data_IF_935521845660
#
_entry.id   IF_935521845660
#
_cell.length_a   1.000
_cell.length_b   1.000
_cell.length_c   1.000
_cell.angle_alpha   90.00
_cell.angle_beta   90.00
_cell.angle_gamma   90.00
#
_symmetry.space_group_name_H-M   'P 1'
#
loop_
_entity.id
_entity.type
_entity.pdbx_description
1 polymer ?
#
# COMPACT_ATOMS: atom_id res chain seq x y z
N UNK A 1 -31.29 -5.69 3.97
CA UNK A 1 -31.03 -3.90 3.22
C UNK A 1 -31.19 -4.86 1.77
N UNK A 2 -31.75 -3.99 0.67
CA UNK A 2 -31.31 -4.34 -0.45
C UNK A 2 -29.94 -4.13 -1.41
N UNK A 3 -29.42 -4.97 -2.45
CA UNK A 3 -27.74 -5.07 -2.85
C UNK A 3 -28.27 -3.19 -3.50
N UNK A 4 -29.36 -3.16 -4.40
CA UNK A 4 -29.39 -1.48 -4.64
C UNK A 4 -29.25 -0.34 -4.01
N UNK A 5 -29.30 -0.32 -2.13
CA UNK A 5 -29.06 0.33 -1.23
C UNK A 5 -28.16 0.45 -1.61
N UNK A 6 -26.84 -0.95 -1.31
CA UNK A 6 -25.41 -0.60 -0.68
C UNK A 6 -24.59 -0.44 -1.83
N UNK A 7 -24.79 -0.71 -3.19
CA UNK A 7 -24.24 -0.08 -4.40
C UNK A 7 -24.61 1.79 -4.36
N UNK A 8 -25.81 1.67 -3.96
CA UNK A 8 -25.62 3.13 -3.74
C UNK A 8 -24.76 3.90 -2.76
N UNK A 9 -24.87 3.34 -1.77
CA UNK A 9 -24.09 3.29 -0.12
C UNK A 9 -22.72 3.99 -0.62
N UNK A 10 -21.75 2.89 -1.46
CA UNK A 10 -20.82 2.67 -1.78
C UNK A 10 -20.45 3.46 -2.71
N UNK A 11 -21.16 3.75 -3.93
CA UNK A 11 -21.13 4.75 -4.99
C UNK A 11 -20.93 5.84 -4.38
N UNK A 12 -21.52 6.51 -3.21
CA UNK A 12 -21.81 7.83 -2.62
C UNK A 12 -20.72 7.80 -1.92
N UNK A 13 -20.11 6.91 -1.40
CA UNK A 13 -18.48 7.10 -0.58
C UNK A 13 -17.96 7.06 -1.24
N UNK A 14 -17.69 6.10 -2.42
CA UNK A 14 -16.46 6.49 -3.45
C UNK A 14 -16.34 7.79 -4.01
N UNK A 15 -17.47 8.30 -4.23
CA UNK A 15 -17.79 10.00 -4.94
C UNK A 15 -16.91 11.14 -3.98
N UNK A 16 -17.71 10.98 -2.73
CA UNK A 16 -16.81 11.58 -1.11
C UNK A 16 -15.36 11.76 -0.96
N UNK A 17 -14.49 10.71 -1.53
CA UNK A 17 -13.32 10.20 -1.16
C UNK A 17 -13.09 10.74 -2.16
N UNK A 18 -12.80 10.66 -3.59
CA UNK A 18 -13.04 11.65 -5.03
C UNK A 18 -12.91 12.93 -4.83
N UNK A 19 -13.92 13.16 -4.49
CA UNK A 19 -14.30 14.87 -3.29
C UNK A 19 -13.01 15.72 -3.09
N UNK A 20 -12.80 14.64 -2.09
CA UNK A 20 -11.06 14.92 -1.01
C UNK A 20 -10.02 14.50 -1.65
N UNK A 21 -9.67 14.57 -3.11
CA UNK A 21 -8.72 14.22 -3.48
C UNK A 21 -8.12 12.47 -3.36
N UNK A 22 -8.61 11.67 -3.10
CA UNK A 22 -8.59 10.23 -3.28
C UNK A 22 -8.42 9.87 -4.76
N UNK A 23 -7.69 9.10 -5.24
CA UNK A 23 -7.88 8.56 -6.56
C UNK A 23 -8.74 7.29 -6.08
N UNK A 24 -9.22 6.72 -7.66
CA UNK A 24 -9.84 5.34 -7.45
C UNK A 24 -8.89 4.37 -8.31
N UNK A 25 -8.64 3.11 -7.32
CA UNK A 25 -8.02 2.14 -8.30
C UNK A 25 -8.85 1.20 -8.59
N UNK A 26 -8.28 0.30 -9.67
CA UNK A 26 -8.63 -0.63 -9.75
C UNK A 26 -8.15 -2.47 -9.25
N UNK A 27 -9.05 -3.16 -8.69
CA UNK A 27 -8.82 -4.10 -7.90
C UNK A 27 -7.52 -5.06 -9.09
N UNK A 28 -7.70 -4.92 -9.96
CA UNK A 28 -7.01 -5.38 -10.66
C UNK A 28 -5.12 -5.28 -10.56
N UNK A 29 -4.82 -4.27 -10.19
CA UNK A 29 -3.59 -3.56 -9.77
C UNK A 29 -3.29 -3.55 -8.28
N UNK A 30 -4.20 -4.58 -8.10
CA UNK A 30 -3.67 -5.23 -6.24
C UNK A 30 -2.45 -6.34 -6.36
N UNK A 31 -1.48 -6.20 -5.76
CA UNK A 31 -0.93 -7.96 -5.69
C UNK A 31 -1.43 -8.31 -4.75
N UNK A 32 -2.25 -9.15 -4.96
CA UNK A 32 -2.21 -10.07 -3.81
C UNK A 32 -1.32 -10.99 -2.89
N UNK A 33 -0.33 -11.52 -3.86
CA UNK A 33 0.84 -12.11 -3.10
C UNK A 33 1.78 -11.31 -1.69
N UNK A 34 2.03 -9.96 -2.35
CA UNK A 34 2.67 -8.90 -1.37
C UNK A 34 1.14 -7.87 -0.60
N UNK A 35 0.35 -8.17 -0.94
CA UNK A 35 -0.77 -7.09 -0.49
C UNK A 35 -0.66 -5.76 -0.38
N UNK A 36 -0.42 -5.09 -1.58
CA UNK A 36 0.38 -3.66 -1.92
C UNK A 36 -0.58 -3.35 -3.06
N UNK A 37 -0.82 -2.32 -3.23
CA UNK A 37 -0.98 -1.22 -4.56
C UNK A 37 0.45 -1.00 -5.09
N UNK A 38 0.51 -1.76 -5.71
CA UNK A 38 2.33 -1.41 -6.14
C UNK A 38 2.66 0.05 -7.11
N UNK A 39 1.93 0.21 -7.76
CA UNK A 39 1.82 1.66 -8.45
C UNK A 39 1.88 2.81 -7.99
N UNK A 40 1.33 2.64 -6.28
CA UNK A 40 1.75 3.78 -5.23
C UNK A 40 2.73 3.81 -4.72
N UNK A 41 3.25 2.40 -4.45
CA UNK A 41 4.13 2.22 -3.69
C UNK A 41 5.35 2.61 -4.47
N UNK A 42 5.81 2.22 -5.35
CA UNK A 42 6.75 2.89 -6.10
C UNK A 42 6.99 4.23 -6.78
N UNK A 43 5.06 4.53 -7.28
CA UNK A 43 5.40 5.85 -7.44
C UNK A 43 5.44 7.29 -5.95
N UNK A 44 5.08 6.99 -5.21
CA UNK A 44 5.21 7.78 -3.91
C UNK A 44 7.14 7.91 -3.76
N UNK A 45 8.05 6.78 -4.01
CA UNK A 45 8.97 6.43 -3.39
C UNK A 45 9.72 6.89 -4.96
N UNK A 46 9.66 6.66 -5.32
CA UNK A 46 9.87 7.35 -7.01
C UNK A 46 10.04 9.10 -7.09
N UNK A 47 8.96 9.61 -6.72
CA UNK A 47 8.75 10.71 -7.06
C UNK A 47 9.41 11.81 -5.77
N UNK A 48 9.24 11.44 -4.08
CA UNK A 48 9.68 11.47 -3.18
C UNK A 48 11.26 11.18 -3.04
N UNK A 49 11.67 10.48 -3.36
CA UNK A 49 13.43 10.37 -2.80
C UNK A 49 14.29 9.19 -3.87
N UNK A 50 13.79 10.31 -5.13
CA UNK A 50 14.70 9.80 -6.13
C UNK A 50 16.42 9.67 -6.38
N UNK A 51 16.61 10.64 -5.32
CA UNK A 51 18.12 10.43 -4.94
C UNK A 51 18.56 8.78 -4.23
N UNK A 52 17.59 9.04 -3.29
CA UNK A 52 17.31 6.69 -2.31
C UNK A 52 17.66 5.77 -3.33
N UNK A 53 16.38 5.81 -4.44
CA UNK A 53 16.13 5.35 -5.09
C UNK A 53 17.03 4.76 -6.47
N UNK A 54 18.11 5.87 -7.10
CA UNK A 54 18.70 5.52 -7.80
C UNK A 54 19.56 4.71 -7.43
N UNK A 55 20.19 4.89 -5.35
CA UNK A 55 21.20 4.04 -5.03
C UNK A 55 20.93 2.49 -4.30
N UNK A 56 19.19 2.57 -4.22
CA UNK A 56 18.91 1.09 -4.53
C UNK A 56 18.72 0.64 -5.70
N UNK A 57 18.36 1.32 -6.99
CA UNK A 57 18.91 0.24 -7.52
C UNK A 57 20.23 -0.34 -8.58
N UNK A 58 21.02 1.10 -7.81
CA UNK A 58 22.78 0.22 -8.36
C UNK A 58 22.96 -0.84 -7.39
N UNK A 59 22.40 -1.16 -6.05
CA UNK A 59 22.31 -1.94 -5.49
C UNK A 59 22.11 -3.16 -5.95
N UNK A 60 20.91 -3.26 -6.50
CA UNK A 60 20.01 -4.25 -7.03
C UNK A 60 19.58 -3.67 -8.74
N UNK A 61 20.86 -4.51 -9.60
CA UNK A 61 20.79 -3.98 -11.04
C UNK A 61 18.86 -5.01 -11.73
N UNK A 62 19.44 -6.17 -10.91
CA UNK A 62 17.84 -6.97 -11.40
C UNK A 62 16.53 -6.47 -10.74
N UNK A 63 15.47 -5.90 -11.60
CA UNK A 63 14.06 -6.45 -11.17
C UNK A 63 14.15 -5.03 -9.97
N UNK A 64 15.03 -3.78 -9.83
CA UNK A 64 14.78 -3.23 -8.89
C UNK A 64 13.71 -2.84 -8.23
N UNK A 65 12.43 -3.01 -8.72
CA UNK A 65 11.06 -2.77 -8.16
C UNK A 65 10.57 -3.43 -7.61
N UNK A 66 10.74 -4.92 -8.17
CA UNK A 66 9.96 -6.20 -7.51
C UNK A 66 11.21 -6.28 -6.34
N UNK A 67 12.31 -6.03 -6.35
CA UNK A 67 12.93 -6.23 -4.81
C UNK A 67 12.57 -4.85 -3.76
N UNK A 68 12.38 -4.03 -4.26
CA UNK A 68 11.75 -3.13 -3.09
C UNK A 68 10.09 -3.09 -2.66
N UNK A 69 9.52 -3.58 -3.51
CA UNK A 69 8.29 -4.35 -3.06
C UNK A 69 8.18 -5.58 -2.18
N UNK A 70 8.92 -6.50 -2.56
CA UNK A 70 9.27 -7.44 -1.17
C UNK A 70 9.89 -7.35 -0.19
N UNK A 71 10.94 -6.27 -0.18
CA UNK A 71 11.14 -5.67 1.18
C UNK A 71 10.43 -4.96 1.91
N UNK A 72 9.18 -3.97 1.36
CA UNK A 72 8.38 -3.62 2.05
C UNK A 72 7.34 -4.52 2.73
N UNK A 73 6.78 -5.42 1.64
CA UNK A 73 6.18 -6.66 2.11
C UNK A 73 6.66 -7.87 3.00
N UNK A 74 7.89 -7.49 3.16
CA UNK A 74 9.08 -8.04 4.32
C UNK A 74 8.75 -7.52 5.93
N UNK A 75 9.26 -6.54 5.88
CA UNK A 75 8.78 -5.58 6.74
C UNK A 75 7.06 -5.21 7.33
N UNK A 76 6.25 -5.42 6.54
CA UNK A 76 4.74 -5.81 6.97
C UNK A 76 4.28 -6.93 7.61
N UNK A 77 5.22 -8.01 7.25
CA UNK A 77 4.78 -9.87 7.41
C UNK A 77 5.48 -9.58 9.19
N UNK A 78 6.91 -8.50 9.05
CA UNK A 78 7.14 -9.16 10.72
C UNK A 78 6.78 -8.70 11.97
N UNK A 79 4.97 -8.37 11.55
CA UNK A 79 4.58 -8.35 12.61
C UNK A 79 4.59 -9.66 13.28
N UNK A 80 4.97 -10.07 14.46
CA UNK A 80 4.78 -10.83 15.67
C UNK A 80 4.32 -10.59 16.93
N UNK A 81 2.66 -11.26 17.01
CA UNK A 81 2.01 -10.47 17.60
C UNK A 81 2.13 -10.89 19.03
N UNK A 82 3.47 -11.38 19.54
CA UNK A 82 3.97 -11.71 20.75
C UNK A 82 5.17 -11.14 20.78
N UNK A 83 5.38 -9.72 19.84
CA UNK A 83 6.74 -8.50 20.26
C UNK A 83 6.44 -7.79 21.14
N UNK A 84 7.56 -7.46 22.31
CA UNK A 84 6.82 -6.33 22.95
C UNK A 84 6.65 -5.02 22.83
N UNK A 85 6.16 -4.13 23.03
CA UNK A 85 5.43 -3.29 22.61
C UNK A 85 6.19 -2.13 21.64
N UNK A 86 7.43 -2.19 22.25
CA UNK A 86 7.86 -1.25 21.43
C UNK A 86 8.87 -1.66 20.20
N UNK A 87 9.09 -3.19 19.65
CA UNK A 87 9.09 -3.86 18.43
C UNK A 87 7.76 -4.01 17.55
N UNK A 88 6.62 -4.23 18.14
CA UNK A 88 5.66 -4.05 17.64
C UNK A 88 4.91 -3.00 16.77
N UNK A 89 5.74 -1.72 17.24
CA UNK A 89 5.38 -0.30 16.60
C UNK A 89 6.15 -0.33 15.75
N UNK A 90 7.30 -0.44 15.53
CA UNK A 90 7.98 -0.63 13.99
C UNK A 90 7.68 -1.71 13.24
N UNK A 91 6.77 -2.77 13.15
CA UNK A 91 6.27 -3.29 12.10
C UNK A 91 5.35 -3.04 11.37
N UNK A 92 4.59 -3.87 10.92
CA UNK A 92 3.05 -3.91 10.32
C UNK A 92 2.79 -2.55 9.33
N UNK A 93 1.49 -2.72 9.07
CA UNK A 93 1.13 -1.09 8.41
C UNK A 93 1.75 -0.25 9.43
N UNK A 94 1.29 0.23 10.44
CA UNK A 94 1.37 1.37 11.68
C UNK A 94 2.94 1.63 11.27
N UNK A 95 3.76 0.48 11.59
CA UNK A 95 4.88 0.76 11.58
C UNK A 95 6.16 1.23 10.64
N UNK A 96 5.73 0.76 9.33
CA UNK A 96 5.93 1.09 7.96
C UNK A 96 6.12 2.00 7.61
N UNK A 97 4.49 3.22 8.25
CA UNK A 97 4.13 4.34 7.70
C UNK A 97 4.88 4.85 8.61
N UNK A 98 5.03 4.72 10.12
CA UNK A 98 5.65 5.44 11.19
C UNK A 98 7.14 5.50 11.02
N UNK A 99 8.18 4.44 10.17
CA UNK A 99 9.58 4.41 10.44
C UNK A 99 10.09 4.40 8.95
N UNK A 100 11.23 4.96 8.79
CA UNK A 100 12.30 4.18 7.42
C UNK A 100 12.29 2.50 7.39
N UNK A 101 12.43 2.57 5.98
CA UNK A 101 12.69 1.57 5.40
C UNK A 101 14.34 1.68 5.31
N UNK A 102 14.92 0.74 6.13
CA UNK A 102 16.02 1.07 5.57
C UNK A 102 16.93 -0.79 4.98
N UNK A 103 17.41 -0.36 3.94
CA UNK A 103 18.05 -1.44 3.07
C UNK A 103 19.78 -1.05 2.96
N UNK A 104 20.72 -1.83 3.28
CA UNK A 104 22.03 -1.60 2.48
C UNK A 104 22.62 -0.19 2.10
N UNK A 105 22.18 0.72 3.47
CA UNK A 105 22.43 1.89 3.73
C UNK A 105 21.55 3.08 2.80
N UNK A 106 20.57 2.60 1.69
CA UNK A 106 19.34 2.96 1.64
C UNK A 106 18.39 3.24 2.50
N UNK A 107 17.52 4.79 2.72
CA UNK A 107 16.43 4.91 3.63
C UNK A 107 15.33 5.40 2.75
N UNK A 108 13.98 4.92 3.19
CA UNK A 108 12.93 5.49 2.19
C UNK A 108 11.70 5.76 3.62
N UNK A 109 11.69 6.73 3.84
CA UNK A 109 10.08 7.00 3.94
C UNK A 109 8.88 6.42 3.26
N UNK A 110 7.84 5.66 3.44
CA UNK A 110 6.42 4.99 2.61
C UNK A 110 5.48 6.22 3.24
N UNK A 111 5.56 7.31 4.06
CA UNK A 111 4.26 8.35 4.03
C UNK A 111 4.88 9.23 4.49
N UNK A 112 4.90 10.45 4.47
CA UNK A 112 4.94 11.72 5.04
C UNK A 112 3.66 12.03 6.14
N UNK A 113 3.78 11.93 7.40
CA UNK A 113 3.30 12.72 8.19
C UNK A 113 2.84 14.70 8.03
N UNK A 114 1.53 15.05 8.10
CA UNK A 114 1.30 16.53 8.45
C UNK A 114 2.39 17.17 9.18
N UNK A 115 3.23 18.15 8.69
CA UNK A 115 4.06 18.47 9.56
C UNK A 115 3.43 19.61 10.60
N UNK A 116 4.02 19.85 12.14
CA UNK A 116 3.06 20.46 12.71
C UNK A 116 3.39 22.04 12.59
N UNK A 117 4.45 21.95 12.09
CA UNK A 117 5.02 23.71 11.65
C UNK A 117 5.51 24.10 9.90
N UNK A 118 4.96 24.81 9.10
CA UNK A 118 4.86 25.13 7.78
C UNK A 118 6.42 25.61 7.29
N UNK A 119 7.84 25.25 8.67
CA UNK A 119 8.99 25.58 8.64
C UNK A 119 10.02 25.09 7.48
N UNK A 120 9.17 24.08 7.22
CA UNK A 120 10.24 22.84 6.28
C UNK A 120 9.60 23.00 5.21
N UNK A 121 9.82 23.38 4.49
CA UNK A 121 8.76 23.50 2.36
C UNK A 121 9.31 22.11 2.20
N UNK A 122 9.88 21.13 1.99
CA UNK A 122 10.30 19.89 1.99
C UNK A 122 9.16 18.82 2.02
N UNK A 123 9.08 18.87 3.86
CA UNK A 123 8.04 17.60 4.39
C UNK A 123 6.88 18.28 4.24
N UNK A 124 6.71 19.91 3.44
CA UNK A 124 4.82 20.06 3.14
C UNK A 124 4.88 19.52 1.81
N UNK A 125 5.67 19.67 1.25
CA UNK A 125 5.90 19.18 -0.72
C UNK A 125 5.98 17.40 -0.59
N UNK A 126 6.39 16.87 0.26
CA UNK A 126 6.13 15.13 0.41
C UNK A 126 4.85 15.02 0.87
N UNK A 127 4.15 15.62 1.74
CA UNK A 127 2.89 15.35 2.68
C UNK A 127 1.75 15.47 1.36
N UNK A 128 2.14 16.15 0.61
CA UNK A 128 1.25 16.77 -0.74
C UNK A 128 1.18 15.80 -1.72
N UNK A 129 2.55 15.14 -1.67
CA UNK A 129 2.62 13.78 -2.63
C UNK A 129 1.89 12.28 -2.21
N UNK A 130 1.58 12.44 -1.00
CA UNK A 130 0.99 11.16 -0.46
C UNK A 130 -0.39 10.74 -1.31
N UNK A 131 -0.53 9.60 -1.69
CA UNK A 131 -1.81 9.39 -2.51
C UNK A 131 -2.51 8.45 -1.83
N UNK A 132 -3.50 8.89 -1.11
CA UNK A 132 -4.86 8.06 -0.83
C UNK A 132 -5.45 7.62 -1.93
N UNK A 133 -6.14 6.21 -2.20
CA UNK A 133 -6.42 5.36 -2.97
C UNK A 133 -7.43 4.63 -1.71
N UNK A 134 -8.65 4.57 -2.96
CA UNK A 134 -10.05 3.51 -2.47
C UNK A 134 -10.11 2.82 -3.69
N UNK A 135 -10.30 1.74 -3.04
CA UNK A 135 -10.22 0.58 -4.69
C UNK A 135 -11.62 -0.45 -3.98
N UNK A 136 -12.78 -0.60 -4.75
CA UNK A 136 -13.95 -0.96 -4.47
C UNK A 136 -13.63 -2.44 -4.92
N UNK A 137 -14.45 -3.22 -4.16
CA UNK A 137 -14.87 -4.76 -4.85
C UNK A 137 -13.66 -5.96 -5.02
N UNK A 138 -12.88 -5.86 -4.05
CA UNK A 138 -11.29 -6.17 -3.97
C UNK A 138 -11.14 -7.73 -3.44
N UNK A 139 -10.68 -8.85 -4.36
CA UNK A 139 -10.50 -9.86 -4.08
C UNK A 139 -9.30 -9.68 -3.52
N UNK A 140 -9.09 -10.07 -2.46
CA UNK A 140 -7.67 -10.38 -1.71
C UNK A 140 -6.85 -11.67 -1.89
N UNK A 141 -7.43 -12.70 -1.87
CA UNK A 141 -7.06 -14.43 -1.99
C UNK A 141 -6.01 -14.76 -3.09
N UNK A 142 -4.71 -14.76 -2.70
CA UNK A 142 -3.78 -15.01 -4.25
C UNK A 142 -4.21 -16.65 -4.70
N UNK A 143 -5.28 -17.25 -4.21
CA UNK A 143 -5.40 -18.29 -4.48
C UNK A 143 -6.76 -18.43 -5.10
N UNK A 144 -7.21 -17.17 -5.42
CA UNK A 144 -8.59 -17.08 -5.91
C UNK A 144 -8.59 -16.90 -7.22
N UNK A 145 -7.18 -17.30 -8.44
CA UNK A 145 -7.46 -16.62 -9.67
C UNK A 145 -7.22 -17.96 -10.33
N UNK A 146 -7.32 -17.82 -11.65
CA UNK A 146 -7.53 -18.42 -12.93
C UNK A 146 -5.63 -19.41 -12.63
N UNK A 147 -4.74 -18.75 -13.02
CA UNK A 147 -3.68 -18.93 -12.58
C UNK A 147 -3.33 -20.04 -11.87
N UNK A 148 -3.49 -20.05 -10.25
CA UNK A 148 -3.47 -20.91 -9.36
C UNK A 148 -4.40 -22.38 -9.79
N UNK A 149 -5.56 -22.05 -9.96
CA UNK A 149 -6.71 -23.30 -10.78
C UNK A 149 -6.24 -24.03 -12.04
N UNK A 150 -5.38 -23.09 -12.89
CA UNK A 150 -4.42 -24.44 -13.22
C UNK A 150 -3.01 -24.68 -13.41
N UNK A 151 -2.10 -24.24 -12.20
CA UNK A 151 -1.22 -24.51 -11.95
C UNK A 151 -1.87 -25.99 -10.82
N UNK A 152 -2.56 -25.41 -9.47
CA UNK A 152 -2.88 -26.41 -8.63
C UNK A 152 -4.17 -27.35 -8.96
N UNK A 153 -4.92 -27.34 -9.85
CA UNK A 153 -6.51 -27.99 -9.96
C UNK A 153 -7.05 -27.24 -8.72
N UNK A 154 -7.21 -26.21 -8.49
CA UNK A 154 -8.08 -26.26 -7.28
C UNK A 154 -8.24 -24.30 -6.81
N UNK A 155 -9.31 -23.72 -6.71
CA UNK A 155 -9.44 -22.85 -6.60
C UNK A 155 -10.14 -22.17 -5.19
N UNK A 156 -9.57 -21.27 -4.84
CA UNK A 156 -10.49 -20.63 -3.64
C UNK A 156 -11.34 -19.39 -4.00
N UNK A 157 -12.28 -19.75 -3.06
CA UNK A 157 -13.55 -18.75 -2.98
C UNK A 157 -13.01 -17.38 -3.32
N UNK A 158 -13.07 -16.36 -4.43
CA UNK A 158 -13.27 -15.13 -4.69
C UNK A 158 -13.99 -14.31 -3.69
N UNK A 159 -13.55 -14.04 -2.28
CA UNK A 159 -14.13 -13.13 -1.30
C UNK A 159 -13.64 -11.70 -1.27
N UNK A 160 -14.54 -10.83 -1.78
CA UNK A 160 -14.85 -9.64 -1.65
C UNK A 160 -14.77 -9.14 -0.94
N UNK A 161 -13.89 -7.91 -0.53
CA UNK A 161 -14.40 -6.67 0.41
C UNK A 161 -14.92 -5.38 -0.11
N UNK A 162 -15.55 -4.52 -0.02
CA UNK A 162 -16.61 -3.56 -0.34
C UNK A 162 -15.83 -2.88 -0.98
N UNK A 163 -14.96 -2.41 0.09
CA UNK A 163 -14.21 -0.92 0.05
C UNK A 163 -12.34 -1.05 0.70
N UNK A 164 -11.50 -0.95 0.16
CA UNK A 164 -10.02 -0.59 0.70
C UNK A 164 -9.37 0.78 0.52
N UNK A 165 -9.08 1.43 1.86
CA UNK A 165 -8.28 2.20 1.49
C UNK A 165 -6.69 1.99 1.90
N UNK A 166 -5.91 2.41 1.20
CA UNK A 166 -4.75 2.68 0.87
C UNK A 166 -4.00 4.37 0.87
N UNK A 167 -3.13 4.19 1.82
CA UNK A 167 -2.04 5.30 1.40
C UNK A 167 -0.86 4.84 0.96
N UNK A 168 0.00 5.49 0.22
CA UNK A 168 1.20 5.29 -0.42
C UNK A 168 1.34 3.60 -0.89
N UNK A 169 -0.30 3.19 -0.99
CA UNK A 169 -0.38 1.95 -1.69
C UNK A 169 -0.20 0.63 -0.75
N UNK A 170 0.01 1.08 0.63
CA UNK A 170 -0.14 0.07 2.05
C UNK A 170 -1.43 0.14 2.05
N UNK A 171 -2.39 -1.06 2.58
CA UNK A 171 -3.84 -0.73 2.87
C UNK A 171 -3.90 -0.49 4.64
N UNK A 172 -4.60 0.37 4.39
CA UNK A 172 -4.95 1.09 6.23
C UNK A 172 -6.17 1.00 6.88
N UNK A 173 -7.32 0.48 5.69
CA UNK A 173 -8.49 0.09 6.24
C UNK A 173 -9.64 -0.64 5.39
N UNK A 174 -10.85 -1.23 5.83
CA UNK A 174 -11.13 -1.96 4.62
C UNK A 174 -12.74 -1.49 5.20
N UNK A 175 -14.11 -1.31 4.23
CA UNK A 175 -14.92 -0.75 4.95
C UNK A 175 -16.40 -1.79 3.79
#
# INVERSE_FOLDING_TARGET
MSKANEFTFQTDMINQLLSNDWLLGNPENYNRKLALYEEDVLGFVKDTQESQWQKFCALYPNNPEQKFLERVATQLNKADPNAANKEMRTFGTLGVLRHELRDRGTRFSLCQFKPEHDLNPDTLARYKQNRCRVVPELVYSPWATEEHLTQTGTKAKAWRIDLVLFVNGLPIATL
#
